data_IF_251069528889
#
_entry.id   IF_251069528889
#
_cell.length_a   1.000
_cell.length_b   1.000
_cell.length_c   1.000
_cell.angle_alpha   90.00
_cell.angle_beta   90.00
_cell.angle_gamma   90.00
#
_symmetry.space_group_name_H-M   'P 1'
#
loop_
_entity.id
_entity.type
_entity.pdbx_description
1 polymer ?
#
# COMPACT_ATOMS: atom_id res chain seq x y z
N UNK A 1 -6.06 -24.87 2.20
CA UNK A 1 -4.67 -24.24 2.31
C UNK A 1 -4.22 -23.17 2.76
N UNK A 2 -3.56 -23.04 3.81
CA UNK A 2 -3.17 -21.61 4.81
C UNK A 2 -2.95 -20.32 3.41
N UNK A 3 -2.82 -19.24 3.74
CA UNK A 3 -2.65 -18.24 2.66
C UNK A 3 -1.58 -17.46 3.41
N UNK A 4 -0.69 -17.58 2.69
CA UNK A 4 0.69 -16.79 2.80
C UNK A 4 0.06 -15.19 3.14
N UNK A 5 0.41 -14.77 3.94
CA UNK A 5 0.78 -13.27 3.56
C UNK A 5 1.91 -12.92 2.39
N UNK A 6 2.10 -12.01 2.02
CA UNK A 6 3.29 -11.45 1.63
C UNK A 6 3.42 -10.14 2.18
N UNK A 7 5.18 -9.53 1.47
CA UNK A 7 5.81 -8.58 1.61
C UNK A 7 5.17 -7.17 1.20
N UNK A 8 4.76 -6.03 1.95
CA UNK A 8 4.79 -5.01 1.70
C UNK A 8 6.07 -4.43 1.01
N UNK A 9 5.39 -3.59 -0.86
CA UNK A 9 6.33 -2.83 -1.39
C UNK A 9 6.40 -1.62 -1.25
N UNK A 10 6.97 -0.63 -0.46
CA UNK A 10 7.08 1.12 -0.41
C UNK A 10 7.77 1.65 -1.54
N UNK A 11 7.77 2.05 -2.43
CA UNK A 11 8.32 2.63 -3.20
C UNK A 11 8.17 4.27 -3.29
N UNK A 12 9.49 5.17 -3.09
CA UNK A 12 9.59 6.43 -3.65
C UNK A 12 9.02 6.50 -4.71
N UNK A 13 9.15 6.16 -5.86
CA UNK A 13 8.92 6.26 -7.29
C UNK A 13 8.87 5.40 -7.96
N UNK A 14 8.74 5.35 -8.90
CA UNK A 14 8.19 4.68 -10.05
C UNK A 14 10.18 3.91 -10.62
N UNK A 15 10.80 4.65 -10.31
CA UNK A 15 12.03 4.41 -11.06
C UNK A 15 12.54 2.45 -10.70
N UNK A 16 12.53 2.08 -9.12
CA UNK A 16 12.47 0.86 -8.86
C UNK A 16 11.75 -0.22 -9.78
N UNK A 17 10.52 0.05 -10.25
CA UNK A 17 9.75 -0.58 -11.05
C UNK A 17 10.70 -1.25 -12.28
N UNK A 18 11.97 0.15 -12.80
CA UNK A 18 12.43 -0.96 -13.70
C UNK A 18 14.15 -0.97 -13.07
N UNK A 19 14.12 -0.82 -11.89
CA UNK A 19 15.52 -1.17 -11.21
C UNK A 19 16.10 -2.69 -11.75
N UNK A 20 17.58 -2.81 -11.60
CA UNK A 20 18.25 -4.32 -11.59
C UNK A 20 19.34 -3.81 -10.88
N UNK A 21 19.38 -5.16 -10.07
CA UNK A 21 20.48 -4.93 -9.09
C UNK A 21 21.81 -5.00 -9.44
N UNK A 22 22.70 -5.48 -8.82
CA UNK A 22 24.14 -5.63 -9.24
C UNK A 22 24.29 -6.81 -10.34
N UNK A 23 23.35 -7.98 -10.02
CA UNK A 23 23.55 -9.08 -11.01
C UNK A 23 22.76 -8.76 -12.09
N UNK A 24 22.30 -7.71 -12.13
CA UNK A 24 20.95 -7.83 -13.57
C UNK A 24 19.50 -7.79 -13.27
N UNK A 25 19.26 -8.48 -12.30
CA UNK A 25 18.32 -8.95 -12.35
C UNK A 25 16.86 -7.75 -11.67
N UNK A 26 15.75 -7.86 -12.51
CA UNK A 26 14.49 -6.62 -12.12
C UNK A 26 14.58 -6.78 -10.55
N UNK A 27 14.15 -5.75 -10.08
CA UNK A 27 13.56 -5.60 -8.68
C UNK A 27 12.30 -6.45 -8.62
N UNK A 28 11.43 -6.09 -9.62
CA UNK A 28 10.39 -6.30 -9.56
C UNK A 28 10.03 -7.90 -9.69
N UNK A 29 11.01 -8.91 -9.66
CA UNK A 29 11.80 -10.57 -10.04
C UNK A 29 10.80 -10.84 -9.02
N UNK A 30 11.81 -10.34 -7.74
CA UNK A 30 11.00 -10.45 -6.48
C UNK A 30 9.86 -10.87 -6.38
N UNK A 31 8.69 -9.15 -6.52
CA UNK A 31 7.32 -9.83 -6.61
C UNK A 31 6.46 -11.05 -7.14
N UNK A 32 7.38 -11.27 -8.24
CA UNK A 32 7.23 -12.70 -9.35
C UNK A 32 7.13 -13.53 -8.60
N UNK A 33 8.56 -13.77 -7.96
CA UNK A 33 8.67 -15.14 -6.96
C UNK A 33 8.03 -15.58 -5.89
N UNK A 34 7.76 -14.15 -5.08
CA UNK A 34 6.86 -14.44 -4.02
C UNK A 34 5.43 -14.52 -4.15
N UNK A 35 4.86 -14.61 -5.49
CA UNK A 35 3.48 -14.88 -6.11
C UNK A 35 3.68 -16.12 -6.44
N UNK A 36 4.96 -16.66 -7.02
CA UNK A 36 5.09 -18.25 -7.79
C UNK A 36 5.57 -19.25 -6.91
N UNK A 37 5.62 -18.98 -5.35
CA UNK A 37 6.09 -19.64 -4.03
C UNK A 37 5.06 -21.05 -4.00
N UNK A 38 3.29 -19.78 -3.71
CA UNK A 38 2.19 -20.30 -3.51
C UNK A 38 1.43 -20.76 -4.31
N UNK A 39 1.32 -20.66 -5.58
CA UNK A 39 1.21 -21.14 -7.02
C UNK A 39 2.18 -21.10 -8.21
N UNK A 40 2.60 -22.04 -8.46
CA UNK A 40 3.76 -22.35 -9.36
C UNK A 40 3.02 -22.79 -10.75
N UNK A 41 3.23 -21.22 -11.61
CA UNK A 41 2.75 -21.72 -13.15
C UNK A 41 1.28 -21.00 -12.89
N UNK A 42 0.95 -20.34 -12.31
CA UNK A 42 -0.65 -19.51 -12.46
C UNK A 42 -0.33 -18.18 -12.91
N UNK A 43 -1.47 -17.76 -13.65
CA UNK A 43 -1.31 -16.75 -14.62
C UNK A 43 -1.78 -15.46 -13.56
N UNK A 44 -0.90 -14.31 -13.15
CA UNK A 44 -1.22 -13.89 -12.31
C UNK A 44 -2.12 -12.51 -13.18
N UNK A 45 -2.92 -12.07 -12.12
CA UNK A 45 -3.53 -10.99 -12.34
C UNK A 45 -2.97 -9.24 -11.35
N UNK A 46 -2.85 -8.12 -12.02
CA UNK A 46 -2.41 -7.24 -11.30
C UNK A 46 -3.04 -6.23 -11.65
N UNK A 47 -3.74 -5.58 -10.58
CA UNK A 47 -4.63 -4.16 -10.85
C UNK A 47 -3.72 -2.58 -10.37
N UNK A 48 -3.89 -1.99 -11.09
CA UNK A 48 -3.47 -0.70 -10.55
C UNK A 48 -4.82 0.67 -10.36
N UNK A 49 -4.37 1.12 -9.37
CA UNK A 49 -5.12 2.25 -8.51
C UNK A 49 -4.45 3.66 -8.77
N UNK A 50 -5.16 4.14 -9.94
CA UNK A 50 -4.92 5.57 -10.21
C UNK A 50 -5.33 6.98 -9.89
N UNK A 51 -6.25 6.45 -8.90
CA UNK A 51 -7.24 7.29 -7.96
C UNK A 51 -6.22 8.54 -7.64
N UNK A 52 -4.94 8.52 -7.07
CA UNK A 52 -4.08 9.57 -6.27
C UNK A 52 -3.34 10.46 -7.45
N UNK A 53 -3.27 10.02 -8.82
CA UNK A 53 -3.08 10.82 -9.58
C UNK A 53 -4.10 11.21 -10.48
N UNK A 54 -5.25 10.75 -10.53
CA UNK A 54 -6.55 11.25 -11.56
C UNK A 54 -6.50 10.49 -12.38
N UNK A 55 -6.15 8.95 -12.14
CA UNK A 55 -6.27 8.50 -13.32
C UNK A 55 -5.75 8.18 -14.51
N UNK A 56 -4.31 8.72 -14.88
CA UNK A 56 -4.01 9.27 -15.89
C UNK A 56 -3.19 8.14 -16.63
N UNK A 57 -3.41 8.05 -17.91
CA UNK A 57 -3.06 6.79 -18.59
C UNK A 57 -1.42 6.68 -19.03
N UNK A 58 -0.85 7.29 -18.76
CA UNK A 58 0.48 7.30 -18.58
C UNK A 58 1.26 6.71 -17.97
N UNK A 59 1.10 6.48 -16.19
CA UNK A 59 1.13 5.86 -15.06
C UNK A 59 0.42 4.40 -15.35
N UNK A 60 -0.25 4.47 -15.92
CA UNK A 60 -1.06 2.81 -16.04
C UNK A 60 0.23 2.16 -17.04
N UNK A 61 0.04 3.14 -18.19
CA UNK A 61 1.36 2.09 -19.51
C UNK A 61 2.82 1.74 -18.86
N UNK A 62 3.31 2.73 -17.90
CA UNK A 62 4.22 2.79 -16.71
C UNK A 62 4.28 1.47 -16.17
N UNK A 63 3.01 1.28 -15.55
CA UNK A 63 2.46 -0.39 -14.69
C UNK A 63 2.82 -1.22 -15.75
N UNK A 64 1.88 -1.29 -17.20
CA UNK A 64 1.92 -2.38 -17.75
C UNK A 64 2.94 -2.64 -18.36
N UNK A 65 4.34 -1.50 -18.37
CA UNK A 65 5.67 -2.12 -19.19
C UNK A 65 5.99 -3.24 -17.95
N UNK A 66 6.18 -2.35 -16.77
CA UNK A 66 6.46 -3.09 -15.33
C UNK A 66 6.43 -4.47 -15.52
N UNK A 67 4.98 -4.38 -15.46
CA UNK A 67 4.81 -6.14 -15.45
C UNK A 67 4.81 -7.12 -16.40
N UNK A 68 4.85 -6.35 -17.54
CA UNK A 68 5.42 -7.12 -18.62
C UNK A 68 6.43 -7.39 -18.53
N UNK A 69 7.58 -6.75 -18.08
CA UNK A 69 8.82 -7.26 -17.74
C UNK A 69 9.09 -9.04 -16.94
N UNK A 70 8.27 -8.79 -15.80
CA UNK A 70 7.78 -9.77 -15.35
C UNK A 70 6.91 -11.13 -15.51
N UNK A 71 6.46 -10.66 -16.67
CA UNK A 71 5.76 -11.90 -17.51
C UNK A 71 4.16 -11.55 -17.01
N UNK A 72 3.57 -10.90 -16.33
CA UNK A 72 2.01 -10.52 -15.71
C UNK A 72 1.25 -10.02 -17.00
N UNK A 73 0.26 -9.92 -17.46
CA UNK A 73 -0.39 -9.83 -19.08
C UNK A 73 -1.89 -9.45 -18.37
N UNK A 74 -2.09 -10.16 -17.48
CA UNK A 74 -3.70 -9.64 -17.38
C UNK A 74 -3.33 -9.26 -16.46
N UNK A 75 -4.04 -7.30 -16.81
CA UNK A 75 -3.81 -6.06 -15.75
C UNK A 75 -5.00 -5.56 -15.88
N UNK A 76 -5.51 -4.62 -15.41
CA UNK A 76 -6.35 -3.99 -15.22
C UNK A 76 -5.84 -2.52 -13.96
N UNK A 77 -6.64 -1.28 -14.67
CA UNK A 77 -7.04 0.08 -14.18
C UNK A 77 -8.15 0.04 -13.49
N UNK A 78 -7.69 -0.02 -12.70
CA UNK A 78 -9.08 0.08 -11.07
C UNK A 78 -9.47 1.97 -10.81
N UNK A 79 -10.01 2.41 -11.36
CA UNK A 79 -10.20 4.22 -11.58
C UNK A 79 -10.54 4.53 -10.02
N UNK A 80 -10.85 5.60 -9.93
CA UNK A 80 -11.01 6.59 -8.60
C UNK A 80 -12.86 5.97 -8.54
N UNK A 81 -13.48 5.92 -9.46
CA UNK A 81 -14.84 5.59 -9.62
C UNK A 81 -15.33 3.76 -9.94
N UNK A 82 -14.90 3.20 -9.80
CA UNK A 82 -14.93 1.58 -10.07
C UNK A 82 -16.03 1.11 -10.37
N UNK A 83 -16.19 0.59 -11.48
CA UNK A 83 -17.15 -0.09 -12.20
C UNK A 83 -17.28 -1.30 -11.39
N UNK A 84 -18.25 -2.35 -11.74
CA UNK A 84 -18.94 -3.78 -11.10
C UNK A 84 -17.37 -4.63 -11.24
N UNK A 85 -16.88 -4.41 -12.36
CA UNK A 85 -15.93 -5.23 -13.46
C UNK A 85 -14.76 -4.79 -12.27
N UNK A 86 -14.66 -3.45 -12.62
CA UNK A 86 -13.02 -3.01 -11.98
C UNK A 86 -13.05 -4.34 -10.19
N UNK A 87 -14.37 -4.13 -9.57
CA UNK A 87 -14.39 -4.36 -8.20
C UNK A 87 -14.30 -5.75 -8.18
N UNK A 88 -14.54 -6.35 -9.35
CA UNK A 88 -15.01 -8.21 -9.58
C UNK A 88 -12.71 -8.41 -9.86
N UNK A 89 -12.76 -7.92 -10.89
CA UNK A 89 -11.01 -8.06 -10.80
C UNK A 89 -10.41 -7.56 -9.94
N UNK A 90 -10.31 -6.75 -8.76
CA UNK A 90 -10.15 -6.31 -7.65
C UNK A 90 -10.14 -7.35 -7.13
N UNK A 91 -11.13 -8.07 -6.93
CA UNK A 91 -11.07 -9.18 -5.65
C UNK A 91 -10.56 -10.56 -6.02
N UNK A 92 -9.79 -10.80 -7.20
CA UNK A 92 -9.44 -11.51 -7.63
C UNK A 92 -7.59 -11.25 -8.32
N UNK A 93 -7.23 -10.09 -7.59
CA UNK A 93 -5.97 -9.47 -8.29
C UNK A 93 -4.84 -10.07 -7.06
N UNK A 94 -3.76 -10.95 -7.62
CA UNK A 94 -2.69 -10.93 -6.90
C UNK A 94 -1.38 -10.41 -6.47
N UNK A 95 -1.77 -9.12 -7.45
CA UNK A 95 -0.77 -8.16 -7.45
C UNK A 95 -1.46 -6.58 -7.29
N UNK A 96 -1.44 -5.55 -6.59
CA UNK A 96 -2.28 -4.45 -5.96
C UNK A 96 -1.28 -3.34 -5.97
N UNK A 97 -1.00 -2.14 -7.04
CA UNK A 97 -0.31 -1.35 -6.95
C UNK A 97 -0.95 0.02 -6.49
N UNK A 98 -0.64 0.46 -4.96
CA UNK A 98 -1.41 1.95 -5.20
C UNK A 98 -0.24 2.65 -5.97
N UNK A 99 -0.94 3.60 -6.81
CA UNK A 99 -0.31 4.87 -7.42
C UNK A 99 0.00 6.06 -6.55
N UNK A 100 1.29 6.75 -7.19
CA UNK A 100 2.12 8.10 -6.65
C UNK A 100 0.64 9.21 -7.22
N UNK A 101 0.74 10.29 -6.69
CA UNK A 101 0.50 11.98 -6.74
C UNK A 101 -0.27 12.35 -5.09
N UNK A 102 -1.31 12.85 -5.31
CA UNK A 102 -1.94 13.54 -4.06
C UNK A 102 -2.48 12.37 -3.69
N UNK A 103 -2.03 12.57 -1.99
CA UNK A 103 -2.49 11.45 -0.77
C UNK A 103 -4.21 11.73 -0.85
N UNK A 104 -4.36 12.71 -0.29
CA UNK A 104 -5.91 13.24 0.17
C UNK A 104 -7.33 12.61 -1.41
N UNK A 105 -6.71 13.38 -2.43
CA UNK A 105 -7.62 12.69 -3.78
C UNK A 105 -7.67 11.45 -3.82
N UNK A 106 -6.57 10.14 -3.45
CA UNK A 106 -6.77 9.38 -3.52
C UNK A 106 -7.35 8.69 -2.71
N UNK A 107 -6.70 9.29 -1.55
CA UNK A 107 -7.78 8.64 0.00
C UNK A 107 -9.21 8.89 -0.52
N UNK A 108 -9.70 9.85 -0.65
CA UNK A 108 -11.05 10.65 -0.85
C UNK A 108 -12.48 9.47 -1.87
N UNK A 109 -11.23 9.31 -2.91
CA UNK A 109 -11.46 8.24 -3.91
C UNK A 109 -11.85 6.87 -3.16
N UNK A 110 -10.66 6.60 -2.60
CA UNK A 110 -11.03 5.28 -1.95
C UNK A 110 -12.30 5.09 -0.50
N UNK A 111 -12.41 6.06 -0.48
CA UNK A 111 -13.26 6.15 0.75
C UNK A 111 -14.59 6.38 0.21
N UNK A 112 -15.00 7.02 -0.67
CA UNK A 112 -16.30 7.38 -1.47
C UNK A 112 -16.65 5.78 -2.33
N UNK A 113 -15.49 5.27 -2.80
CA UNK A 113 -15.77 3.86 -3.27
C UNK A 113 -15.94 2.60 -2.44
N UNK A 114 -15.23 2.47 -1.16
CA UNK A 114 -15.41 1.41 -0.15
C UNK A 114 -13.78 0.60 -0.40
N UNK A 115 -13.24 0.89 -0.99
CA UNK A 115 -11.56 0.28 -2.20
C UNK A 115 -11.12 -0.18 -0.46
N UNK A 116 -11.00 0.49 0.35
CA UNK A 116 -10.19 0.36 1.19
C UNK A 116 -10.16 -0.98 2.34
N UNK A 117 -11.75 -1.25 2.60
CA UNK A 117 -11.81 -2.34 3.45
C UNK A 117 -11.64 -3.82 1.97
N UNK A 118 -11.73 -3.53 0.74
CA UNK A 118 -11.14 -4.42 -0.12
C UNK A 118 -9.84 -5.16 -0.01
N UNK A 119 -8.50 -3.16 -0.62
CA UNK A 119 -7.37 -3.49 0.15
C UNK A 119 -6.87 -4.50 1.37
N UNK A 120 -7.32 -4.42 2.22
CA UNK A 120 -7.18 -5.00 3.61
C UNK A 120 -7.48 -6.11 3.12
N UNK A 121 -8.74 -6.68 3.11
CA UNK A 121 -9.22 -7.93 2.47
C UNK A 121 -8.24 -8.91 1.99
N UNK A 122 -7.81 -8.42 0.80
CA UNK A 122 -7.09 -9.18 -0.50
C UNK A 122 -5.64 -8.73 0.21
N UNK A 123 -5.11 -8.60 0.66
CA UNK A 123 -3.52 -8.25 1.67
C UNK A 123 -3.39 -9.56 2.41
N UNK A 124 -4.55 -9.63 3.31
CA UNK A 124 -5.12 -10.90 4.28
C UNK A 124 -4.88 -12.17 3.61
N UNK A 125 -5.77 -11.93 2.12
CA UNK A 125 -5.78 -13.27 1.43
C UNK A 125 -5.14 -13.35 0.35
N UNK A 126 -3.44 -12.73 0.90
CA UNK A 126 -2.33 -13.63 0.11
C UNK A 126 -1.92 -12.68 -1.05
N UNK A 127 -2.66 -11.32 -1.17
CA UNK A 127 -2.35 -10.28 -2.48
C UNK A 127 -0.76 -9.31 -1.91
N UNK A 128 -0.46 -9.53 -3.13
CA UNK A 128 1.67 -8.77 -2.84
C UNK A 128 0.55 -6.95 -3.32
N UNK A 129 0.91 -6.38 -2.50
CA UNK A 129 0.69 -4.62 -2.21
C UNK A 129 1.90 -4.20 -2.25
N UNK A 130 1.94 -3.14 -3.71
CA UNK A 130 2.99 -2.16 -3.89
C UNK A 130 2.60 -0.59 -4.09
N UNK A 131 3.14 0.07 -2.78
CA UNK A 131 2.48 1.44 -3.02
C UNK A 131 4.03 2.37 -3.29
N UNK A 132 3.58 3.43 -4.28
CA UNK A 132 4.39 4.76 -4.86
C UNK A 132 4.06 5.82 -4.21
N UNK A 133 4.25 6.58 -3.49
CA UNK A 133 4.65 7.49 -3.46
C UNK A 133 3.66 8.00 -2.35
N UNK A 134 2.68 8.79 -2.95
CA UNK A 134 1.05 8.74 -2.24
C UNK A 134 0.67 7.69 -1.73
N UNK A 135 0.70 6.46 -2.74
CA UNK A 135 0.06 5.11 -1.93
C UNK A 135 1.20 4.47 -1.22
N UNK A 136 2.48 4.94 -1.36
CA UNK A 136 3.18 3.72 -0.10
C UNK A 136 2.40 4.94 1.24
N UNK A 137 2.62 6.01 1.31
CA UNK A 137 2.07 6.88 2.22
C UNK A 137 0.64 5.99 3.07
N UNK A 138 -0.29 5.72 1.93
CA UNK A 138 -2.11 5.13 2.32
C UNK A 138 -1.57 3.89 2.98
N UNK A 139 -0.69 2.91 2.60
CA UNK A 139 -0.50 1.80 3.09
C UNK A 139 -0.27 1.93 4.76
N UNK A 140 0.31 3.10 4.83
CA UNK A 140 1.33 3.14 6.42
C UNK A 140 -0.06 3.63 7.30
N UNK A 141 0.20 4.47 8.32
CA UNK A 141 -0.50 4.81 9.68
C UNK A 141 -1.75 6.08 9.53
N UNK A 142 -0.60 6.92 9.23
CA UNK A 142 -1.28 8.43 8.19
C UNK A 142 -1.40 8.62 7.25
N UNK A 143 -1.88 9.67 6.39
CA UNK A 143 -2.05 10.82 5.32
C UNK A 143 -2.23 12.36 5.83
N UNK A 144 -2.00 12.87 5.10
CA UNK A 144 -2.37 14.13 5.64
C UNK A 144 -2.86 14.69 4.12
N UNK A 145 -3.45 16.13 4.41
CA UNK A 145 -3.87 16.97 3.43
C UNK A 145 -2.63 18.69 3.45
N UNK A 146 -2.36 18.11 1.94
CA UNK A 146 -1.53 19.07 2.03
C UNK A 146 -1.74 20.71 2.21
N UNK A 147 -3.03 21.34 2.22
CA UNK A 147 -3.80 22.65 2.43
C UNK A 147 -4.17 22.96 3.78
N UNK A 148 -4.61 21.77 4.33
CA UNK A 148 -5.36 22.03 5.81
C UNK A 148 -4.44 21.65 6.59
N UNK A 149 -3.09 20.63 6.00
CA UNK A 149 -2.16 20.13 7.36
C UNK A 149 -2.71 18.89 7.96
N UNK A 150 -4.37 18.38 8.04
CA UNK A 150 -4.87 17.89 8.48
C UNK A 150 -4.15 16.50 8.89
N UNK A 151 -4.12 15.46 9.45
CA UNK A 151 -4.02 14.68 9.45
C UNK A 151 -5.27 13.37 9.12
N UNK A 152 -5.36 12.29 8.77
CA UNK A 152 -6.29 11.22 8.37
C UNK A 152 -5.46 10.01 8.58
N UNK A 153 -6.20 8.87 9.37
CA UNK A 153 -6.20 7.59 9.13
C UNK A 153 -5.77 7.18 7.48
N UNK A 154 -5.17 5.95 7.64
CA UNK A 154 -4.74 5.18 6.34
C UNK A 154 -4.91 3.87 6.18
N UNK A 155 -4.46 3.24 5.40
CA UNK A 155 -5.07 1.89 5.74
C UNK A 155 -4.36 0.91 6.73
N UNK A 156 -3.40 1.21 7.27
CA UNK A 156 -2.58 0.63 8.54
C UNK A 156 -2.13 -0.15 8.18
N UNK A 157 -1.83 -0.84 7.19
CA UNK A 157 -1.16 -2.02 6.45
C UNK A 157 0.21 -2.16 7.01
N UNK A 158 0.93 -1.10 7.20
CA UNK A 158 2.50 -1.30 7.67
C UNK A 158 2.31 0.09 8.94
N UNK A 159 2.99 -0.38 10.09
CA UNK A 159 3.23 -0.03 11.25
C UNK A 159 3.37 1.64 11.99
N UNK A 160 3.80 2.52 10.61
CA UNK A 160 4.76 3.66 10.79
C UNK A 160 3.79 4.71 9.50
N UNK A 161 3.84 6.00 10.01
CA UNK A 161 3.87 7.02 9.16
C UNK A 161 4.83 6.58 8.11
N UNK A 162 4.07 6.82 6.44
CA UNK A 162 5.53 6.66 5.38
C UNK A 162 5.40 8.21 4.97
N UNK A 163 6.59 8.61 4.38
CA UNK A 163 7.03 9.93 3.67
C UNK A 163 7.63 9.98 2.42
N UNK A 164 7.68 9.92 1.52
CA UNK A 164 8.27 9.86 0.01
C UNK A 164 9.04 10.98 -0.02
N UNK A 165 10.14 11.42 -0.68
CA UNK A 165 10.76 12.53 -1.72
C UNK A 165 11.05 13.71 -0.72
N UNK A 166 11.16 13.81 0.98
CA UNK A 166 11.25 15.15 1.82
C UNK A 166 12.63 15.08 2.03
N UNK A 167 13.46 14.41 1.37
CA UNK A 167 14.97 14.66 1.80
C UNK A 167 15.45 16.28 1.08
N UNK A 168 16.51 16.65 1.92
CA UNK A 168 16.90 15.92 3.06
C UNK A 168 16.92 16.57 4.31
N UNK A 169 15.43 16.70 4.68
CA UNK A 169 15.63 17.45 5.74
C UNK A 169 14.22 16.55 7.01
N UNK A 170 13.66 15.92 5.58
CA UNK A 170 12.33 14.89 6.11
C UNK A 170 11.45 16.09 7.50
N UNK A 171 11.44 17.53 7.21
CA UNK A 171 10.56 18.05 7.78
C UNK A 171 8.85 17.86 7.93
N UNK A 172 8.25 17.69 6.84
CA UNK A 172 7.44 17.08 6.99
C UNK A 172 7.23 15.64 8.11
N UNK A 173 7.53 14.75 7.47
CA UNK A 173 7.81 13.50 8.79
C UNK A 173 7.98 13.51 10.07
N UNK A 174 8.96 14.65 10.47
CA UNK A 174 9.46 14.96 11.94
C UNK A 174 8.28 16.17 12.63
N UNK A 175 7.51 16.49 12.14
CA UNK A 175 6.43 17.22 11.99
C UNK A 175 5.18 16.58 12.23
N UNK A 176 5.03 15.35 12.03
CA UNK A 176 3.69 14.26 11.88
C UNK A 176 4.02 13.31 12.78
N UNK A 177 4.84 12.57 13.05
CA UNK A 177 5.54 11.56 13.67
C UNK A 177 4.98 12.01 15.62
N UNK A 178 5.16 13.06 15.85
CA UNK A 178 5.09 13.44 17.25
C UNK A 178 3.38 13.57 17.61
N UNK A 179 2.80 13.82 16.17
CA UNK A 179 1.08 13.91 16.52
C UNK A 179 0.34 12.83 16.11
N UNK A 180 1.45 12.09 15.64
CA UNK A 180 0.43 10.43 15.03
C UNK A 180 0.09 9.46 16.19
N UNK A 181 0.77 9.98 17.13
CA UNK A 181 0.41 8.99 18.57
C UNK A 181 1.64 8.14 19.22
N UNK A 182 2.01 8.47 20.44
CA UNK A 182 2.76 7.83 21.25
C UNK A 182 3.28 6.56 20.53
N UNK A 183 5.18 6.37 20.46
CA UNK A 183 5.61 5.22 19.93
C UNK A 183 5.28 5.29 18.46
N UNK A 184 4.65 6.32 17.74
CA UNK A 184 4.74 6.01 16.27
C UNK A 184 5.83 6.44 16.00
N UNK A 185 6.50 5.56 15.06
CA UNK A 185 8.22 5.63 14.09
C UNK A 185 7.03 6.56 12.69
N UNK A 186 7.87 6.90 12.27
CA UNK A 186 8.10 7.49 10.72
C UNK A 186 9.06 6.61 9.78
N UNK A 187 9.05 6.23 8.47
CA UNK A 187 10.01 5.70 7.97
C UNK A 187 9.98 7.05 6.12
N UNK A 188 10.86 7.91 6.25
CA UNK A 188 11.61 8.56 4.97
C UNK A 188 11.62 7.79 4.04
N UNK A 189 11.62 7.58 2.82
CA UNK A 189 12.20 6.68 1.82
C UNK A 189 11.90 8.12 0.50
N UNK A 190 13.61 8.33 0.19
CA UNK A 190 14.32 8.95 -0.67
C UNK A 190 14.07 8.53 -1.85
N UNK A 191 14.24 9.45 -2.92
CA UNK A 191 14.13 9.51 -4.29
C UNK A 191 14.90 8.04 -4.80
N UNK A 192 14.50 7.47 -5.66
CA UNK A 192 14.74 6.25 -6.51
C UNK A 192 15.03 5.08 -5.12
N UNK A 193 14.53 4.75 -3.91
CA UNK A 193 15.03 4.48 -2.29
C UNK A 193 13.16 3.37 -2.41
N UNK A 194 13.37 2.74 -1.75
CA UNK A 194 11.95 1.86 -1.34
C UNK A 194 12.86 0.76 -0.24
N UNK A 195 11.35 0.18 0.58
CA UNK A 195 11.40 -0.38 1.89
C UNK A 195 10.76 -1.88 1.44
N UNK A 196 11.00 -2.63 1.95
CA UNK A 196 10.20 -3.72 1.66
C UNK A 196 9.94 -4.55 3.28
N UNK A 197 8.53 -4.52 3.63
CA UNK A 197 8.25 -4.60 4.62
C UNK A 197 7.23 -6.30 4.86
N UNK A 198 8.08 -6.65 5.84
CA UNK A 198 7.79 -8.20 5.99
C UNK A 198 6.53 -8.90 6.65
N UNK A 199 6.10 -9.60 6.85
CA UNK A 199 5.05 -10.33 7.48
C UNK A 199 5.26 -10.12 8.75
N UNK A 200 6.85 -10.53 9.17
CA UNK A 200 7.41 -11.05 10.50
C UNK A 200 7.91 -9.65 11.42
N UNK A 201 7.20 -8.82 10.60
CA UNK A 201 7.45 -7.38 11.03
C UNK A 201 8.70 -6.63 10.62
N UNK A 202 9.67 -7.04 10.23
CA UNK A 202 10.77 -6.28 9.38
C UNK A 202 10.54 -5.88 8.20
N UNK A 203 11.73 -4.84 8.32
CA UNK A 203 11.74 -4.30 7.33
C UNK A 203 13.27 -3.87 6.34
N UNK A 204 13.16 -4.21 5.11
CA UNK A 204 14.73 -4.07 4.32
C UNK A 204 14.38 -2.93 3.31
N UNK A 205 15.36 -1.67 3.84
CA UNK A 205 16.22 -0.45 2.49
C UNK A 205 16.57 -1.06 1.57
N UNK A 206 16.05 -0.75 0.34
CA UNK A 206 16.04 -1.17 -0.81
C UNK A 206 16.63 -0.16 -1.72
N UNK A 207 18.15 -0.48 -2.09
CA UNK A 207 19.13 0.73 -3.09
C UNK A 207 19.58 1.97 -2.09
N UNK A 208 18.71 2.63 -1.64
CA UNK A 208 19.90 3.75 -0.50
C UNK A 208 19.11 3.61 0.88
N UNK A 209 19.50 4.24 1.58
CA UNK A 209 19.41 4.26 3.20
C UNK A 209 18.14 5.30 3.13
N UNK A 210 16.99 4.22 4.37
CA UNK A 210 15.89 4.91 4.47
C UNK A 210 16.32 5.56 5.71
N UNK A 211 15.54 6.74 6.60
CA UNK A 211 15.13 7.38 7.20
C UNK A 211 14.33 7.30 8.74
N UNK A 212 14.51 6.41 9.39
CA UNK A 212 13.56 6.18 10.77
C UNK A 212 13.39 7.83 11.50
N UNK A 213 12.65 8.40 11.57
CA UNK A 213 12.24 9.44 12.76
C UNK A 213 11.18 8.67 13.76
N UNK A 214 11.63 8.76 15.22
CA UNK A 214 11.06 9.03 16.39
C UNK A 214 10.61 9.72 17.35
N UNK A 215 9.33 9.63 18.10
CA UNK A 215 9.54 10.70 19.08
C UNK A 215 10.45 10.22 20.41
N UNK A 216 11.24 10.47 21.22
CA UNK A 216 11.87 10.62 22.74
C UNK A 216 11.46 11.52 23.04
N UNK A 217 11.86 11.46 24.70
CA UNK A 217 11.89 12.49 25.60
C UNK A 217 12.88 13.90 25.69
N UNK A 218 13.72 13.49 24.57
CA UNK A 218 14.58 14.86 24.52
C UNK A 218 14.27 15.24 23.11
N UNK A 219 12.83 14.59 22.31
CA UNK A 219 12.59 15.32 21.14
C UNK A 219 12.58 14.30 19.83
N UNK A 220 12.73 14.62 18.83
CA UNK A 220 12.35 14.09 17.37
C UNK A 220 13.64 13.00 17.07
N UNK A 221 14.03 12.04 17.37
CA UNK A 221 15.52 11.47 16.69
C UNK A 221 15.58 11.39 15.56
N UNK A 222 16.16 11.28 14.66
CA UNK A 222 16.34 10.47 13.10
C UNK A 222 17.44 9.31 13.31
N UNK A 223 17.63 8.22 12.60
CA UNK A 223 18.23 7.03 12.35
C UNK A 223 18.71 7.11 10.97
N UNK A 224 19.39 6.53 10.45
CA UNK A 224 19.59 5.93 8.96
C UNK A 224 19.47 4.51 9.10
N UNK A 225 18.63 3.50 8.22
CA UNK A 225 18.46 2.48 7.60
C UNK A 225 18.89 1.73 6.94
N UNK A 226 20.30 0.78 7.26
CA UNK A 226 20.84 0.90 5.11
C UNK A 226 20.30 -0.70 4.67
N UNK A 227 20.60 -0.85 3.59
CA UNK A 227 20.31 -1.36 2.66
C UNK A 227 21.37 -2.93 3.31
N UNK A 228 20.71 -3.98 2.55
CA UNK A 228 21.74 -5.09 2.84
C UNK A 228 21.58 -5.80 4.24
N UNK A 229 20.52 -4.60 5.42
CA UNK A 229 20.59 -5.06 7.04
C UNK A 229 18.55 -5.22 6.96
N UNK A 230 18.66 -5.97 8.13
CA UNK A 230 16.90 -6.03 8.85
C UNK A 230 16.52 -5.62 9.47
N UNK A 231 15.74 -4.65 9.66
CA UNK A 231 15.31 -3.86 10.60
C UNK A 231 14.19 -4.64 11.74
N UNK A 232 14.08 -4.35 12.50
CA UNK A 232 12.80 -5.02 13.39
C UNK A 232 11.88 -3.68 13.79
N UNK A 233 10.64 -3.73 13.39
CA UNK A 233 9.82 -2.39 13.37
C UNK A 233 9.04 -2.68 14.93
N UNK A 234 9.50 -2.34 16.25
CA UNK A 234 8.62 -2.57 17.40
C UNK A 234 7.69 -2.33 17.61
N UNK A 235 6.67 -3.09 18.22
CA UNK A 235 5.20 -2.79 18.25
C UNK A 235 3.98 -2.75 17.41
N UNK A 236 4.72 -3.02 16.18
CA UNK A 236 4.22 -3.36 14.87
C UNK A 236 2.85 -3.97 15.25
N UNK A 237 2.76 -5.12 15.50
CA UNK A 237 1.22 -6.25 15.88
C UNK A 237 0.37 -5.33 16.69
N UNK A 238 0.26 -4.66 16.92
CA UNK A 238 -0.90 -3.44 17.54
C UNK A 238 -1.25 -2.66 16.76
N UNK A 239 -0.57 -2.19 16.11
CA UNK A 239 -0.63 -0.66 15.28
C UNK A 239 -1.36 -1.31 13.94
N UNK A 240 -1.10 -2.28 13.31
CA UNK A 240 -1.32 -2.80 11.94
C UNK A 240 -2.99 -3.19 11.59
N UNK A 241 -3.86 -3.19 10.98
CA UNK A 241 -5.15 -3.10 10.44
C UNK A 241 -5.16 -4.61 10.01
N UNK A 242 -6.26 -5.33 10.88
CA UNK A 242 -6.70 -6.60 10.36
C UNK A 242 -8.00 -6.43 10.04
N UNK A 243 -7.97 -7.70 9.62
CA UNK A 243 -9.85 -7.98 8.60
C UNK A 243 -10.82 -7.95 9.57
N UNK A 244 -11.54 -7.41 9.25
CA UNK A 244 -13.28 -7.42 10.27
C UNK A 244 -13.26 -8.82 10.15
N UNK A 245 -13.21 -9.39 11.32
CA UNK A 245 -14.12 -10.63 11.34
C UNK A 245 -15.37 -10.66 11.61
N UNK A 246 -16.14 -10.58 10.76
CA UNK A 246 -17.56 -11.04 10.47
C UNK A 246 -18.21 -12.43 11.09
N UNK A 247 -18.95 -11.76 12.06
CA UNK A 247 -19.38 -12.82 12.66
C UNK A 247 -20.35 -13.53 11.64
N UNK A 248 -20.76 -14.75 12.10
CA UNK A 248 -21.53 -15.78 10.74
C UNK A 248 -23.29 -15.11 11.07
N UNK A 249 -23.49 -13.91 12.35
CA UNK A 249 -24.36 -13.55 12.35
C UNK A 249 -24.90 -12.39 11.85
N UNK A 250 -23.71 -11.63 11.83
CA UNK A 250 -23.59 -10.16 11.06
C UNK A 250 -23.86 -10.94 9.57
N UNK A 251 -22.56 -11.68 9.42
CA UNK A 251 -22.67 -12.03 7.46
C UNK A 251 -23.75 -11.95 6.91
N UNK A 252 -24.97 -12.96 8.08
CA UNK A 252 -26.53 -12.88 7.49
C UNK A 252 -27.29 -11.51 7.75
N UNK A 253 -27.12 -10.78 8.53
CA UNK A 253 -27.50 -9.61 8.93
C UNK A 253 -27.30 -8.59 7.18
N UNK A 254 -25.84 -8.64 7.29
CA UNK A 254 -25.45 -7.70 5.64
C UNK A 254 -25.88 -8.46 4.71
N UNK A 255 -26.48 -9.94 4.39
CA UNK A 255 -26.82 -10.14 3.38
C UNK A 255 -28.32 -9.75 3.38
N UNK A 256 -28.77 -9.92 4.13
CA UNK A 256 -30.24 -9.90 4.47
C UNK A 256 -30.77 -8.64 3.74
N UNK A 257 -29.97 -7.33 4.90
CA UNK A 257 -29.73 -6.12 4.70
C UNK A 257 -29.90 -5.43 3.48
N UNK A 258 -28.88 -6.06 2.13
CA UNK A 258 -28.65 -5.95 0.87
C UNK A 258 -29.93 -6.44 -0.07
N UNK A 259 -30.83 -7.70 0.88
CA UNK A 259 -32.23 -7.95 -0.29
C UNK A 259 -33.29 -7.15 0.23
N UNK A 260 -33.40 -6.10 0.94
CA UNK A 260 -34.46 -4.98 0.91
C UNK A 260 -35.01 -4.58 -0.52
N UNK A 261 -35.92 -4.86 -1.07
CA UNK A 261 -36.50 -3.88 -2.41
C UNK A 261 -36.90 -2.37 -2.13
N UNK A 262 -36.30 -1.32 -1.97
CA UNK A 262 -37.22 -0.48 -2.19
C UNK A 262 -37.96 -0.55 -3.45
N UNK A 263 -39.44 -0.51 -3.40
CA UNK A 263 -40.52 -0.72 -3.96
C UNK A 263 -42.02 -0.81 -3.46
N UNK A 264 -42.19 0.41 -3.08
CA UNK A 264 -43.95 0.81 -3.30
C UNK A 264 -44.22 1.95 -2.34
N UNK A 265 -43.98 2.96 -3.11
CA UNK A 265 -44.57 4.08 -3.03
C UNK A 265 -44.95 4.79 -4.28
N UNK A 266 -46.17 4.30 -5.32
CA UNK A 266 -46.65 4.91 -6.16
C UNK A 266 -47.94 5.05 -5.16
N UNK A 267 -48.50 6.37 -4.58
CA UNK A 267 -49.75 7.17 -5.26
C UNK A 267 -49.40 8.25 -5.09
#
# INVERSE_FOLDING_TARGET
MSTTIKPILLLADSQLLFWRDEEGLPFLQRARTLMEEDDPGKAFKAAYLGASNGDASEFYELFLAAMGEIGIRDCRHVKASPSSEDRQFLEQADLILLAGGDIDRGWQAFEASGIQQKLIERYYAGALLIGISAGAVQLGLKGWNEESRQLFDTLRLVPFVVDAHDEPSWARLSQIVPKAGEHTKGVGIPSGAGAVYHPDFSMEPVRHPLVEISQTEEGVRQALLFPGETHEVEGAAEQVARPRVVSPEEAISLAMGALTPEDDKVN
#
